data_IF_143822356750
#
_entry.id   IF_143822356750
#
_cell.length_a   1.000
_cell.length_b   1.000
_cell.length_c   1.000
_cell.angle_alpha   90.00
_cell.angle_beta   90.00
_cell.angle_gamma   90.00
#
_symmetry.space_group_name_H-M   'P 1'
#
loop_
_entity.id
_entity.type
_entity.pdbx_description
1 polymer ?
#
# COMPACT_ATOMS: atom_id res chain seq x y z
N UNK A 1 -3.25 23.77 10.23
CA UNK A 1 -2.46 22.75 10.50
C UNK A 1 -3.47 21.45 9.95
N UNK A 2 -3.09 20.10 9.59
CA UNK A 2 -4.08 18.53 10.01
C UNK A 2 -3.33 17.89 10.51
N UNK A 3 -3.39 17.39 11.56
CA UNK A 3 -3.11 15.91 12.21
C UNK A 3 -2.85 15.05 11.05
N UNK A 4 -2.02 14.32 10.71
CA UNK A 4 -1.92 13.21 9.51
C UNK A 4 -1.77 11.78 10.25
N UNK A 5 -1.59 11.99 11.70
CA UNK A 5 -0.62 10.44 12.52
C UNK A 5 -1.93 9.13 12.24
N UNK A 6 -3.21 9.29 11.31
CA UNK A 6 -3.81 8.00 11.42
C UNK A 6 -3.60 7.54 10.14
N UNK A 7 -4.03 8.53 9.20
CA UNK A 7 -4.31 8.19 7.84
C UNK A 7 -4.03 9.28 6.70
N UNK A 8 -3.35 8.79 5.46
CA UNK A 8 -3.20 10.27 4.74
C UNK A 8 -4.30 10.53 3.73
N UNK A 9 -5.37 9.27 4.26
CA UNK A 9 -6.72 9.72 3.29
C UNK A 9 -7.50 11.32 3.57
N UNK A 10 -7.44 11.72 4.59
CA UNK A 10 -8.30 13.08 5.19
C UNK A 10 -7.11 13.95 4.53
N UNK A 11 -6.09 14.55 4.26
CA UNK A 11 -4.95 14.99 3.85
C UNK A 11 -5.10 15.13 2.58
N UNK A 12 -5.22 13.88 1.81
CA UNK A 12 -5.24 13.76 0.38
C UNK A 12 -7.12 14.56 -0.32
N UNK A 13 -7.86 14.08 0.60
CA UNK A 13 -9.37 14.69 0.43
C UNK A 13 -9.05 16.49 0.21
N UNK A 14 -8.42 16.83 1.90
CA UNK A 14 -8.12 18.44 2.05
C UNK A 14 -7.13 19.29 0.23
N UNK A 15 -6.27 18.43 0.27
CA UNK A 15 -5.88 19.13 -0.98
C UNK A 15 -6.47 18.44 -2.34
N UNK A 16 -6.93 17.63 -2.31
CA UNK A 16 -8.20 17.77 -3.79
C UNK A 16 -8.84 18.86 -3.81
N UNK A 17 -9.39 19.22 -2.70
CA UNK A 17 -10.55 20.42 -2.08
C UNK A 17 -9.58 21.68 -2.20
N UNK A 18 -8.61 22.04 -2.04
CA UNK A 18 -7.46 22.92 -2.03
C UNK A 18 -7.32 23.53 -3.81
N UNK A 19 -6.90 22.52 -4.59
CA UNK A 19 -6.97 22.30 -6.03
C UNK A 19 -7.81 22.18 -6.56
N UNK A 20 -9.57 22.20 -6.27
CA UNK A 20 -10.21 22.47 -6.97
C UNK A 20 -10.67 24.06 -7.07
N UNK A 21 -10.34 24.79 -5.77
CA UNK A 21 -10.58 25.97 -5.05
C UNK A 21 -9.93 27.12 -6.17
N UNK A 22 -8.89 26.90 -6.23
CA UNK A 22 -8.24 27.57 -7.23
C UNK A 22 -7.31 28.37 -6.01
N UNK A 23 -6.30 28.65 -6.47
CA UNK A 23 -4.95 29.70 -5.88
C UNK A 23 -4.17 29.40 -5.28
N UNK A 24 -3.43 30.07 -4.54
CA UNK A 24 -2.21 29.36 -3.18
C UNK A 24 -2.47 28.71 -2.27
N UNK A 25 -2.08 27.45 -1.67
CA UNK A 25 -1.94 27.02 -0.79
C UNK A 25 -0.97 26.57 0.03
N UNK A 26 -0.82 26.12 1.58
CA UNK A 26 0.05 25.21 2.29
C UNK A 26 -0.76 24.62 2.75
N UNK A 27 -0.50 23.71 2.94
CA UNK A 27 -0.86 22.31 4.09
C UNK A 27 0.13 21.68 4.76
N UNK A 28 0.22 22.63 6.12
CA UNK A 28 1.05 22.08 7.28
C UNK A 28 0.07 20.60 8.06
N UNK A 29 1.02 19.32 7.63
CA UNK A 29 0.74 17.86 8.30
C UNK A 29 1.86 17.89 9.41
N UNK A 30 0.85 17.33 10.74
CA UNK A 30 1.35 17.21 11.91
C UNK A 30 1.26 14.99 11.53
N UNK A 31 2.64 15.09 11.86
CA UNK A 31 3.54 13.60 12.09
C UNK A 31 2.41 12.85 10.77
N UNK A 32 3.02 13.09 9.64
CA UNK A 32 2.34 12.83 8.52
C UNK A 32 2.54 10.93 8.55
N UNK A 33 1.64 10.19 8.10
CA UNK A 33 2.20 9.06 7.64
C UNK A 33 1.76 8.55 6.11
N UNK A 34 2.07 7.32 5.97
CA UNK A 34 1.74 6.67 4.12
C UNK A 34 2.20 7.53 3.46
N UNK A 35 3.29 8.79 3.45
CA UNK A 35 3.96 9.51 2.92
C UNK A 35 3.79 9.29 1.39
N UNK A 36 3.82 7.80 0.64
CA UNK A 36 3.77 7.56 -0.54
C UNK A 36 2.54 7.75 -1.38
N UNK A 37 1.32 7.80 -0.46
CA UNK A 37 -0.18 7.83 -1.07
C UNK A 37 -0.21 9.48 -0.88
N UNK A 38 0.37 10.32 -0.40
CA UNK A 38 0.44 11.56 -0.20
C UNK A 38 1.03 11.86 -1.30
N UNK A 39 2.10 11.61 -1.48
CA UNK A 39 3.03 11.66 -3.12
C UNK A 39 1.76 11.45 -3.97
N UNK A 40 1.71 10.19 -4.26
CA UNK A 40 0.69 9.76 -5.55
C UNK A 40 -0.44 10.81 -5.53
N UNK A 41 -1.24 11.21 -4.16
CA UNK A 41 -1.96 12.46 -4.74
C UNK A 41 -1.82 13.12 -5.50
N UNK A 42 0.02 13.86 -4.78
CA UNK A 42 0.04 15.38 -5.59
C UNK A 42 0.77 15.12 -7.13
N UNK A 43 0.87 13.71 -7.23
CA UNK A 43 1.09 12.85 -8.32
C UNK A 43 0.22 13.45 -9.57
N UNK A 44 -0.72 12.90 -9.51
CA UNK A 44 -2.50 13.01 -9.52
C UNK A 44 -2.88 14.10 -9.50
N UNK A 45 -2.35 14.99 -9.00
CA UNK A 45 -3.19 16.69 -9.43
C UNK A 45 -2.28 17.29 -10.05
N UNK A 46 -0.99 17.28 -10.06
CA UNK A 46 0.35 17.50 -11.14
C UNK A 46 -0.05 17.31 -12.21
N UNK A 47 -0.48 15.97 -12.73
CA UNK A 47 -0.98 15.48 -13.82
C UNK A 47 -2.06 16.02 -14.93
N UNK A 48 -3.12 16.87 -13.81
CA UNK A 48 -4.12 17.95 -13.38
C UNK A 48 -4.07 19.41 -14.12
N UNK A 49 -2.42 18.94 -13.93
CA UNK A 49 -1.93 20.92 -14.56
C UNK A 49 -2.12 21.82 -12.91
N UNK A 50 -1.81 21.27 -11.90
CA UNK A 50 -2.04 21.63 -10.75
C UNK A 50 -0.57 21.89 -10.28
N UNK A 51 -0.01 23.05 -9.71
CA UNK A 51 1.79 22.66 -9.35
C UNK A 51 1.80 22.17 -7.58
N UNK A 52 2.22 21.29 -7.81
CA UNK A 52 2.02 20.76 -6.40
C UNK A 52 3.27 20.02 -5.97
N UNK A 53 3.74 20.11 -4.41
CA UNK A 53 5.23 19.22 -4.23
C UNK A 53 4.56 19.31 -2.55
N UNK A 54 5.33 18.20 -2.20
CA UNK A 54 5.82 18.12 0.01
C UNK A 54 7.03 17.98 -0.44
N UNK A 55 7.61 19.16 0.38
CA UNK A 55 8.32 19.11 0.96
C UNK A 55 8.89 19.15 2.75
N UNK A 56 9.33 18.13 3.49
CA UNK A 56 8.94 17.50 4.71
C UNK A 56 7.65 17.34 4.93
N UNK A 57 6.72 17.94 5.83
CA UNK A 57 5.91 18.37 6.13
C UNK A 57 4.97 19.04 5.71
N UNK A 58 5.05 19.80 4.66
CA UNK A 58 4.42 20.93 4.07
C UNK A 58 3.77 20.32 2.38
N UNK A 59 2.56 20.39 2.46
CA UNK A 59 2.09 20.17 1.02
C UNK A 59 1.97 21.54 0.52
N UNK A 60 2.39 22.04 -0.27
CA UNK A 60 2.16 23.25 -1.07
C UNK A 60 1.58 23.33 -2.48
N UNK A 61 0.82 23.98 -2.61
CA UNK A 61 -0.16 24.18 -4.22
C UNK A 61 -0.18 25.58 -4.85
N UNK A 62 -0.15 25.28 -5.79
CA UNK A 62 -0.95 26.52 -7.14
C UNK A 62 -1.68 26.11 -7.73
N UNK A 63 -3.02 26.51 -8.14
CA UNK A 63 -3.68 25.91 -8.63
C UNK A 63 -4.56 27.07 -9.61
N UNK A 64 -4.34 26.80 -11.28
CA UNK A 64 -5.60 27.39 -11.91
C UNK A 64 -7.45 26.84 -11.85
N UNK A 65 -6.93 25.58 -11.47
CA UNK A 65 -8.07 24.43 -11.40
C UNK A 65 -7.80 23.62 -12.20
N UNK A 66 -8.50 22.57 -11.70
CA UNK A 66 -8.02 21.07 -12.29
C UNK A 66 -8.21 20.67 -13.81
N UNK A 67 -7.85 20.63 -14.55
CA UNK A 67 -8.02 20.26 -16.10
C UNK A 67 -8.52 18.72 -15.95
N UNK A 68 -9.60 18.87 -16.80
CA UNK A 68 -10.19 17.59 -17.03
C UNK A 68 -9.62 16.95 -18.30
N UNK A 69 -9.71 16.10 -19.21
CA UNK A 69 -9.41 14.86 -19.73
C UNK A 69 -8.78 13.44 -19.61
N UNK A 70 -8.73 12.51 -20.52
CA UNK A 70 -8.58 11.31 -20.08
C UNK A 70 -7.72 11.00 -19.35
N UNK A 71 -7.48 9.71 -18.23
CA UNK A 71 -6.68 9.05 -17.42
C UNK A 71 -7.08 7.86 -17.60
N UNK A 72 -5.81 6.80 -17.51
CA UNK A 72 -5.52 5.61 -17.39
C UNK A 72 -5.13 5.46 -15.83
N UNK A 73 -6.48 4.84 -15.52
CA UNK A 73 -6.82 4.26 -13.74
C UNK A 73 -5.57 3.10 -13.56
N UNK A 74 -3.96 2.84 -13.13
CA UNK A 74 -3.67 1.61 -12.93
C UNK A 74 -3.72 0.68 -12.01
N UNK A 75 -3.86 -0.35 -12.33
CA UNK A 75 -4.35 -1.65 -11.27
C UNK A 75 -3.84 -1.52 -9.92
N UNK A 76 -4.84 -1.56 -9.27
CA UNK A 76 -4.33 -1.75 -7.55
C UNK A 76 -3.38 -2.80 -6.67
N UNK A 77 -2.33 -2.50 -6.27
CA UNK A 77 -1.50 -3.33 -5.91
C UNK A 77 -2.12 -3.92 -4.68
N UNK A 78 -2.71 -3.40 -3.60
CA UNK A 78 -3.51 -4.06 -2.55
C UNK A 78 -4.25 -5.12 -2.46
N UNK A 79 -4.91 -4.90 -3.69
CA UNK A 79 -6.42 -5.96 -4.41
C UNK A 79 -5.47 -7.28 -4.90
N UNK A 80 -4.31 -6.58 -5.63
CA UNK A 80 -3.28 -7.61 -6.31
C UNK A 80 -2.67 -8.53 -5.88
N UNK A 81 -2.36 -7.80 -4.26
CA UNK A 81 -1.95 -8.75 -3.28
C UNK A 81 -2.27 -10.30 -2.87
N UNK A 82 -3.40 -10.36 -3.08
CA UNK A 82 -4.45 -10.92 -2.41
C UNK A 82 -4.29 -12.54 -3.37
N UNK A 83 -4.11 -11.99 -4.83
CA UNK A 83 -4.10 -12.82 -6.07
C UNK A 83 -2.84 -13.42 -6.26
N UNK A 84 -1.78 -12.35 -5.75
CA UNK A 84 0.13 -12.76 -6.19
C UNK A 84 0.00 -13.75 -4.58
N UNK A 85 -0.60 -13.66 -3.90
CA UNK A 85 -0.07 -14.40 -2.35
C UNK A 85 -0.31 -15.65 -2.99
N UNK A 86 -1.52 -15.98 -2.84
CA UNK A 86 -2.81 -17.17 -3.71
C UNK A 86 -1.91 -18.31 -4.89
N UNK A 87 -1.14 -17.00 -5.20
CA UNK A 87 -0.15 -18.24 -6.82
C UNK A 87 1.01 -18.72 -6.14
N UNK A 88 1.89 -18.22 -4.97
CA UNK A 88 2.76 -17.93 -4.33
C UNK A 88 3.02 -19.43 -3.20
N UNK A 89 1.67 -19.33 -2.54
CA UNK A 89 0.99 -20.50 -1.81
C UNK A 89 0.81 -21.56 -2.28
N UNK A 90 -0.21 -21.62 -3.56
CA UNK A 90 -0.41 -22.65 -3.60
C UNK A 90 -0.77 -22.67 -5.45
N UNK A 91 0.01 -23.41 -6.41
CA UNK A 91 0.11 -23.00 -7.44
C UNK A 91 0.61 -21.98 -8.42
N UNK A 92 -0.55 -21.16 -9.81
CA UNK A 92 0.35 -20.04 -10.09
C UNK A 92 -0.96 -19.26 -10.32
N UNK A 93 -0.93 -17.69 -10.68
CA UNK A 93 -1.84 -16.48 -10.83
C UNK A 93 -0.65 -15.65 -12.26
N UNK A 94 -1.29 -15.24 -12.60
CA UNK A 94 -0.62 -13.55 -13.73
C UNK A 94 -1.66 -12.62 -13.37
N UNK A 95 -1.16 -11.50 -13.00
CA UNK A 95 -1.85 -9.99 -13.09
C UNK A 95 -1.29 -9.30 -14.08
N UNK A 96 -2.46 -8.77 -14.81
CA UNK A 96 -2.48 -7.70 -15.62
C UNK A 96 -2.85 -6.46 -15.30
N UNK A 97 -2.08 -5.17 -16.08
CA UNK A 97 -2.91 -4.34 -15.76
C UNK A 97 -2.43 -3.13 -14.41
N UNK A 98 -0.93 -3.70 -13.62
CA UNK A 98 -0.06 -2.94 -12.40
C UNK A 98 0.94 -2.02 -13.22
N UNK A 99 1.13 -1.05 -13.14
CA UNK A 99 1.92 -0.21 -12.84
C UNK A 99 3.55 -0.22 -11.71
N UNK A 100 4.26 -0.78 -12.55
CA UNK A 100 5.53 -1.03 -12.08
C UNK A 100 6.57 0.17 -11.24
N UNK A 101 6.79 0.37 -10.47
CA UNK A 101 7.60 1.56 -10.08
C UNK A 101 6.46 2.73 -9.39
N UNK A 102 5.27 2.01 -8.84
CA UNK A 102 4.25 2.63 -8.43
C UNK A 102 4.39 3.41 -7.42
N UNK A 103 3.93 4.61 -7.06
CA UNK A 103 3.78 5.07 -5.68
C UNK A 103 2.85 4.66 -5.06
N UNK A 104 1.93 3.29 -5.13
CA UNK A 104 1.41 2.64 -4.58
C UNK A 104 2.56 1.75 -3.61
N UNK A 105 2.59 1.73 -2.04
CA UNK A 105 3.43 0.96 -1.40
C UNK A 105 3.32 -0.07 -1.43
N UNK A 106 1.80 -1.01 -1.36
CA UNK A 106 1.37 -2.27 -1.35
C UNK A 106 2.47 -2.94 -2.94
N UNK A 107 3.11 -1.96 -3.95
CA UNK A 107 3.69 -2.99 -4.53
C UNK A 107 5.09 -3.46 -3.49
N UNK A 108 5.56 -3.52 -2.61
CA UNK A 108 6.55 -4.19 -1.74
C UNK A 108 6.30 -5.72 -1.31
N UNK A 109 5.16 -6.25 -1.82
CA UNK A 109 4.64 -7.42 -1.52
C UNK A 109 5.29 -8.21 -3.02
N UNK A 110 5.84 -7.34 -4.27
CA UNK A 110 6.93 -8.60 -4.80
C UNK A 110 8.15 -8.59 -4.30
N UNK A 111 8.80 -8.02 -3.45
CA UNK A 111 10.01 -8.34 -2.76
C UNK A 111 9.76 -8.94 -1.78
N UNK A 112 8.25 -9.12 -0.73
CA UNK A 112 8.16 -10.48 0.40
C UNK A 112 7.39 -11.74 -0.68
N UNK A 113 7.44 -11.40 -1.93
CA UNK A 113 7.13 -12.98 -2.43
C UNK A 113 8.50 -14.04 -2.86
N UNK A 114 9.07 -12.47 -3.04
CA UNK A 114 10.30 -13.01 -4.17
C UNK A 114 11.42 -13.71 -2.26
N UNK A 115 11.50 -13.45 -1.25
CA UNK A 115 12.16 -13.42 -0.31
C UNK A 115 11.33 -14.82 0.17
N UNK A 116 9.92 -14.78 0.57
CA UNK A 116 8.98 -15.87 0.67
C UNK A 116 9.90 -17.27 -0.54
N UNK A 117 10.55 -16.87 -1.22
CA UNK A 117 10.81 -18.24 -2.44
C UNK A 117 9.95 -18.43 -3.39
N UNK A 118 8.99 -17.73 -4.23
CA UNK A 118 8.28 -17.64 -4.72
C UNK A 118 8.50 -17.46 -6.08
N UNK A 119 8.31 -18.29 -7.16
CA UNK A 119 8.84 -17.74 -8.89
C UNK A 119 8.07 -16.21 -9.03
N UNK A 120 8.43 -15.13 -9.43
CA UNK A 120 8.29 -13.90 -9.86
C UNK A 120 8.77 -13.59 -11.04
N UNK A 121 7.94 -13.55 -11.98
CA UNK A 121 8.23 -13.17 -13.63
C UNK A 121 7.50 -12.47 -14.57
N UNK A 122 8.16 -11.17 -14.82
CA UNK A 122 7.40 -10.09 -14.94
C UNK A 122 7.47 -9.55 -16.27
N UNK A 123 6.95 -9.38 -17.30
CA UNK A 123 6.78 -9.59 -18.49
C UNK A 123 5.60 -8.09 -19.06
N UNK A 124 5.57 -8.05 -20.79
CA UNK A 124 4.78 -7.01 -21.25
C UNK A 124 3.37 -7.71 -20.86
N UNK A 125 3.09 -8.95 -20.33
CA UNK A 125 1.90 -9.22 -20.34
C UNK A 125 1.50 -9.30 -18.89
N UNK A 126 2.42 -8.78 -17.98
CA UNK A 126 2.20 -8.25 -16.26
C UNK A 126 2.53 -9.37 -15.55
N UNK A 127 2.04 -9.49 -14.14
CA UNK A 127 3.40 -9.80 -13.28
C UNK A 127 2.20 -11.73 -12.92
N UNK A 128 3.45 -12.66 -13.26
CA UNK A 128 3.52 -14.15 -13.03
C UNK A 128 3.78 -14.50 -11.64
N UNK A 129 3.11 -14.98 -10.94
CA UNK A 129 3.72 -15.74 -9.93
C UNK A 129 3.60 -17.19 -9.44
N UNK A 130 4.46 -18.01 -8.97
CA UNK A 130 4.02 -19.63 -9.29
C UNK A 130 4.91 -19.82 -7.50
N UNK A 131 4.16 -21.08 -7.21
CA UNK A 131 4.81 -21.63 -5.92
C UNK A 131 6.05 -22.35 -6.40
N UNK A 132 7.07 -21.94 -5.49
CA UNK A 132 8.69 -22.87 -5.46
C UNK A 132 8.56 -23.33 -4.06
N UNK A 133 8.87 -22.16 -3.14
CA UNK A 133 9.49 -22.61 -1.82
C UNK A 133 8.48 -21.49 -0.98
N UNK A 134 8.69 -22.03 0.55
CA UNK A 134 7.99 -21.35 1.27
C UNK A 134 8.35 -21.11 2.91
N UNK A 135 9.58 -19.84 2.14
CA UNK A 135 10.56 -19.75 3.11
C UNK A 135 10.23 -18.24 4.34
N UNK A 136 10.41 -18.55 5.35
CA UNK A 136 10.51 -17.44 6.40
C UNK A 136 10.58 -15.69 5.75
N UNK A 137 10.07 -14.74 6.26
CA UNK A 137 10.23 -13.63 5.77
C UNK A 137 9.78 -12.53 6.79
N UNK A 138 10.74 -11.53 6.50
CA UNK A 138 10.45 -10.23 7.54
C UNK A 138 9.73 -8.96 6.56
N UNK A 139 9.44 -8.17 6.98
CA UNK A 139 8.85 -7.29 6.00
C UNK A 139 8.17 -5.86 7.30
N UNK A 140 8.44 -4.81 6.78
CA UNK A 140 8.13 -3.17 7.35
C UNK A 140 6.71 -3.08 6.71
N UNK A 141 5.76 -2.77 7.47
CA UNK A 141 4.52 -2.57 6.58
C UNK A 141 3.82 -1.30 7.12
N UNK A 142 4.81 -0.32 7.83
CA UNK A 142 4.49 1.05 8.28
C UNK A 142 4.02 2.30 7.12
N UNK A 143 4.15 1.84 5.71
CA UNK A 143 3.82 2.25 5.12
C UNK A 143 2.50 1.67 3.97
N UNK A 144 2.67 0.94 4.29
CA UNK A 144 2.05 -0.39 3.02
C UNK A 144 1.39 -1.45 4.20
N UNK A 145 0.10 -0.52 5.48
CA UNK A 145 -0.69 -1.28 6.28
C UNK A 145 -1.37 -2.10 5.52
N UNK A 146 -2.25 -2.20 4.63
CA UNK A 146 -3.16 -2.98 3.89
C UNK A 146 -2.66 -4.37 3.54
N UNK A 147 -1.33 -4.67 3.58
CA UNK A 147 -0.33 -5.73 2.83
C UNK A 147 -1.10 -6.49 4.18
N UNK A 148 -1.16 -5.89 5.46
CA UNK A 148 -0.92 -6.98 6.79
C UNK A 148 -2.08 -8.06 6.60
N UNK A 149 -3.09 -8.32 6.28
CA UNK A 149 -3.92 -9.25 6.45
C UNK A 149 -3.32 -10.61 5.53
N UNK A 150 -3.13 -10.09 4.47
CA UNK A 150 -2.45 -10.84 3.33
C UNK A 150 -1.60 -11.61 3.50
N UNK A 151 -0.63 -10.90 3.33
CA UNK A 151 1.15 -11.50 4.82
C UNK A 151 0.74 -12.39 5.80
N UNK A 152 -0.46 -11.69 6.80
CA UNK A 152 -0.33 -12.76 7.52
C UNK A 152 -0.90 -14.13 7.38
N UNK A 153 -1.93 -13.88 6.23
CA UNK A 153 -1.82 -15.95 5.33
C UNK A 153 -0.65 -16.23 5.03
N UNK A 154 0.16 -15.42 4.08
CA UNK A 154 1.31 -15.92 3.71
C UNK A 154 2.00 -16.61 4.43
N UNK A 155 2.34 -15.77 5.80
CA UNK A 155 3.43 -16.01 7.20
C UNK A 155 3.26 -17.63 7.21
N UNK A 156 1.82 -17.38 7.80
CA UNK A 156 0.77 -18.57 8.54
C UNK A 156 1.43 -20.00 7.37
N UNK A 157 1.35 -19.88 6.38
CA UNK A 157 2.01 -20.96 5.16
C UNK A 157 3.47 -21.02 5.29
N UNK A 158 4.48 -20.29 5.95
CA UNK A 158 6.11 -20.41 5.55
C UNK A 158 6.46 -21.48 6.55
N UNK A 159 7.56 -21.73 6.07
CA UNK A 159 8.09 -22.64 6.69
C UNK A 159 9.23 -22.54 7.79
N UNK A 160 8.39 -22.07 9.12
CA UNK A 160 9.40 -21.00 9.97
C UNK A 160 8.31 -20.04 10.39
N UNK A 161 8.87 -19.17 11.25
CA UNK A 161 8.86 -17.73 11.83
C UNK A 161 9.16 -16.73 11.11
N UNK A 162 8.13 -15.84 10.54
CA UNK A 162 8.24 -14.67 10.29
C UNK A 162 7.54 -13.18 10.19
N UNK A 163 7.90 -12.45 10.44
CA UNK A 163 8.35 -11.27 11.41
C UNK A 163 7.67 -9.88 9.91
N UNK A 164 6.32 -9.43 10.68
CA UNK A 164 5.73 -8.36 10.27
C UNK A 164 5.82 -7.20 11.00
N UNK A 165 6.57 -6.24 10.97
CA UNK A 165 6.71 -4.70 11.88
C UNK A 165 5.94 -4.08 10.94
N UNK A 166 5.94 -2.55 11.78
CA UNK A 166 4.99 -1.47 11.49
C UNK A 166 3.68 -1.82 11.44
N UNK A 167 3.13 -2.12 12.49
CA UNK A 167 1.46 -2.53 12.64
C UNK A 167 1.12 -1.77 13.57
N UNK A 168 1.47 -1.06 14.46
CA UNK A 168 0.71 0.03 15.66
C UNK A 168 -0.10 0.94 15.11
N UNK A 169 -0.86 0.82 13.79
CA UNK A 169 -1.76 1.44 13.26
C UNK A 169 -2.95 0.66 12.86
N UNK A 170 -2.53 -0.46 12.96
CA UNK A 170 -3.89 -1.69 12.63
C UNK A 170 -5.14 -1.67 13.12
N UNK A 171 -4.88 -1.41 14.72
CA UNK A 171 -5.97 -1.10 15.46
C UNK A 171 -7.18 0.00 15.45
N UNK A 172 -6.46 0.93 14.39
CA UNK A 172 -7.42 2.32 14.45
C UNK A 172 -8.14 2.78 13.04
N UNK A 173 -7.65 1.36 12.33
CA UNK A 173 -8.23 1.83 11.16
C UNK A 173 -10.15 1.62 11.02
N UNK A 174 -10.45 1.30 9.59
CA UNK A 174 -11.98 1.10 9.36
C UNK A 174 -12.96 -0.03 10.19
N UNK A 175 -11.85 -1.07 10.66
CA UNK A 175 -12.05 -1.87 11.42
C UNK A 175 -10.47 -2.15 12.55
N UNK A 176 -10.55 -2.57 13.39
CA UNK A 176 -9.50 -3.17 14.25
C UNK A 176 -8.99 -4.41 13.48
N UNK A 177 -8.07 -4.27 12.83
CA UNK A 177 -7.31 -5.46 12.11
C UNK A 177 -6.37 -6.05 12.47
N UNK A 178 -5.44 -5.89 13.30
CA UNK A 178 -4.72 -6.99 14.65
C UNK A 178 -5.89 -7.93 15.36
N UNK A 179 -6.81 -7.22 16.11
CA UNK A 179 -7.53 -8.24 16.24
C UNK A 179 -8.26 -9.41 15.26
N UNK A 180 -9.01 -8.63 14.64
CA UNK A 180 -9.45 -9.50 13.57
C UNK A 180 -8.56 -10.22 13.07
N UNK A 181 -7.42 -10.51 12.23
CA UNK A 181 -6.00 -11.50 11.60
C UNK A 181 -5.72 -11.99 12.84
N UNK A 182 -5.59 -11.62 14.03
CA UNK A 182 -5.15 -12.69 15.33
C UNK A 182 -6.32 -14.06 15.19
N UNK A 183 -7.88 -13.38 15.44
CA UNK A 183 -9.08 -14.26 15.68
C UNK A 183 -8.55 -14.90 14.31
N UNK A 184 -8.56 -14.41 13.02
CA UNK A 184 -8.58 -15.94 11.60
C UNK A 184 -7.20 -16.59 12.22
N UNK A 185 -6.09 -16.05 12.52
CA UNK A 185 -4.95 -17.42 13.12
C UNK A 185 -4.89 -18.29 13.75
N UNK A 186 -5.65 -17.93 14.80
CA UNK A 186 -6.42 -18.52 16.06
C UNK A 186 -6.94 -19.91 15.48
N UNK A 187 -8.32 -19.23 14.73
CA UNK A 187 -9.10 -20.43 14.19
C UNK A 187 -8.50 -21.13 13.17
N UNK A 188 -7.54 -20.83 12.58
CA UNK A 188 -6.74 -21.60 11.90
C UNK A 188 -5.48 -22.69 11.93
N UNK A 189 -5.38 -22.56 14.01
CA UNK A 189 -4.60 -23.04 14.52
C UNK A 189 -3.09 -22.26 14.16
N UNK A 190 -2.36 -21.34 13.65
CA UNK A 190 -1.59 -20.86 13.69
C UNK A 190 -0.80 -20.33 15.03
N UNK A 191 0.21 -20.76 15.16
CA UNK A 191 0.69 -19.92 16.37
C UNK A 191 1.42 -18.74 16.13
N UNK A 192 0.77 -17.80 17.13
CA UNK A 192 1.61 -16.19 16.52
C UNK A 192 1.80 -15.45 18.04
N UNK A 193 2.51 -14.53 18.06
CA UNK A 193 2.56 -13.42 18.98
C UNK A 193 2.60 -12.14 19.17
N UNK A 194 2.37 -11.09 19.42
CA UNK A 194 2.66 -9.38 19.14
C UNK A 194 3.70 -9.04 20.07
N UNK A 195 4.43 -8.49 19.48
CA UNK A 195 5.81 -7.70 20.42
C UNK A 195 5.51 -6.30 20.50
#
# INVERSE_FOLDING_TARGET
SLDASNTSQIASGVLMAMAASQGNFALYLENPVSKPYLEFTLQCLRNRGVEASLSENICTLNSAGIRGGNVHIQGDWSGAANLLCMGAMSGQVSVKGLLLNSLQADELVLDVLRNFGASVEIDSDGIKVAHKEQNRFQVDLTDAPDLFPVLSVLAASANGESRLEGIHRLATKESDRLASTRALLDVLGVAHRTE
#
